data_IF_525986865818
#
_entry.id   IF_525986865818
#
_cell.length_a   1.000
_cell.length_b   1.000
_cell.length_c   1.000
_cell.angle_alpha   90.00
_cell.angle_beta   90.00
_cell.angle_gamma   90.00
#
_symmetry.space_group_name_H-M   'P 1'
#
loop_
_entity.id
_entity.type
_entity.pdbx_description
1 polymer ?
#
# COMPACT_ATOMS: atom_id res chain seq x y z
N UNK A 1 6.04 19.69 -14.68
CA UNK A 1 6.99 18.75 -13.99
C UNK A 1 6.51 17.26 -14.30
N UNK A 2 7.06 16.44 -14.65
CA UNK A 2 6.40 15.35 -15.28
C UNK A 2 5.52 14.35 -14.03
N UNK A 3 6.00 14.66 -12.70
CA UNK A 3 5.54 14.29 -11.28
C UNK A 3 4.69 15.36 -10.55
N UNK A 4 3.70 15.45 -11.21
CA UNK A 4 2.33 16.27 -10.59
C UNK A 4 1.30 15.00 -9.92
N UNK A 5 0.57 14.91 -9.26
CA UNK A 5 -0.66 14.15 -9.01
C UNK A 5 -0.42 12.19 -8.47
N UNK A 6 1.21 12.14 -8.65
CA UNK A 6 1.42 10.42 -7.70
C UNK A 6 0.17 10.07 -6.62
N UNK A 7 -0.45 9.34 -6.89
CA UNK A 7 -0.89 8.38 -5.27
C UNK A 7 -0.33 7.23 -5.41
N UNK A 8 0.00 6.60 -4.05
CA UNK A 8 0.94 5.46 -3.67
C UNK A 8 -0.16 4.94 -2.56
N UNK A 9 0.21 3.38 -3.17
CA UNK A 9 -0.85 2.32 -2.82
C UNK A 9 -0.03 1.10 -2.22
N UNK A 10 0.13 0.50 -0.73
CA UNK A 10 0.75 -0.85 -0.82
C UNK A 10 -0.24 -1.51 -0.07
N UNK A 11 0.07 -3.30 -0.38
CA UNK A 11 -0.89 -4.18 0.76
C UNK A 11 -0.60 -4.04 1.61
N UNK A 12 -1.42 -4.48 2.01
CA UNK A 12 -1.78 -4.31 3.63
C UNK A 12 -2.17 -2.86 4.45
N UNK A 13 -2.36 -1.82 3.60
CA UNK A 13 -1.93 -0.77 4.15
C UNK A 13 -3.68 -0.11 4.18
N UNK A 14 -4.10 0.10 5.00
CA UNK A 14 -5.98 0.06 5.05
C UNK A 14 -6.43 -1.44 5.58
N UNK A 15 -7.40 -1.10 5.34
CA UNK A 15 -8.87 -2.55 5.62
C UNK A 15 -7.98 -3.46 4.27
N UNK A 16 -8.10 -5.03 4.78
CA UNK A 16 -7.76 -6.39 3.81
C UNK A 16 -8.63 -6.24 2.26
N UNK A 17 -9.75 -6.30 2.72
CA UNK A 17 -10.81 -6.02 1.28
C UNK A 17 -9.78 -4.57 0.40
N UNK A 18 -9.57 -3.62 0.60
CA UNK A 18 -8.99 -2.38 -0.07
C UNK A 18 -7.75 -3.16 -1.08
N UNK A 19 -6.47 -3.48 -0.30
CA UNK A 19 -5.80 -4.44 -0.67
C UNK A 19 -4.71 -5.44 0.55
N UNK A 20 -5.22 -6.60 -0.17
CA UNK A 20 -4.94 -7.28 0.98
C UNK A 20 -3.28 -7.89 1.15
N UNK A 21 -2.85 -8.16 2.27
CA UNK A 21 -1.07 -8.15 2.56
C UNK A 21 -0.63 -9.38 1.97
N UNK A 22 -1.42 -10.42 1.57
CA UNK A 22 -1.03 -11.36 0.89
C UNK A 22 -0.84 -11.14 -0.90
N UNK A 23 -1.16 -10.18 -1.32
CA UNK A 23 -0.82 -9.84 -2.54
C UNK A 23 0.38 -8.91 -2.73
N UNK A 24 1.33 -8.92 -1.35
CA UNK A 24 2.59 -8.63 -1.38
C UNK A 24 3.30 -9.24 -2.55
N UNK A 25 3.27 -11.10 -2.49
CA UNK A 25 3.77 -12.15 -3.34
C UNK A 25 3.99 -11.82 -4.38
N UNK A 26 2.60 -11.40 -4.88
CA UNK A 26 2.39 -11.19 -6.26
C UNK A 26 2.87 -9.66 -6.99
N UNK A 27 3.10 -8.66 -6.05
CA UNK A 27 3.79 -7.64 -5.86
C UNK A 27 5.32 -7.46 -6.13
N UNK A 28 5.96 -8.47 -5.12
CA UNK A 28 7.46 -9.50 -5.28
C UNK A 28 7.32 -9.88 -6.79
N UNK A 29 6.67 -10.81 -7.22
CA UNK A 29 7.43 -11.69 -8.57
C UNK A 29 6.86 -10.64 -9.65
N UNK A 30 5.89 -9.29 -9.60
CA UNK A 30 6.08 -8.26 -10.78
C UNK A 30 7.20 -7.73 -10.97
N UNK A 31 7.85 -7.49 -9.74
CA UNK A 31 9.26 -6.69 -9.66
C UNK A 31 10.40 -7.75 -9.77
N UNK A 32 10.35 -9.02 -9.72
CA UNK A 32 11.24 -9.96 -9.83
C UNK A 32 12.13 -10.53 -8.82
N UNK A 33 13.26 -10.40 -9.25
CA UNK A 33 14.76 -10.63 -8.52
C UNK A 33 14.99 -9.80 -7.29
N UNK A 34 13.91 -9.69 -6.07
CA UNK A 34 14.36 -8.45 -5.52
C UNK A 34 15.07 -8.96 -4.38
N UNK A 35 15.44 -10.11 -4.06
CA UNK A 35 15.96 -10.28 -2.56
C UNK A 35 17.75 -9.88 -3.38
N UNK A 36 18.06 -10.63 -4.49
CA UNK A 36 19.36 -10.45 -5.25
C UNK A 36 19.93 -9.05 -5.79
N UNK A 37 18.54 -8.44 -6.17
CA UNK A 37 19.09 -7.17 -6.77
C UNK A 37 19.25 -5.97 -5.34
N UNK A 38 18.33 -6.02 -4.36
CA UNK A 38 18.17 -5.44 -3.49
C UNK A 38 18.20 -5.86 -1.78
N UNK A 39 18.61 -6.46 -1.86
CA UNK A 39 18.42 -7.59 -0.21
C UNK A 39 17.11 -7.13 0.44
N UNK A 40 16.09 -7.33 -0.46
CA UNK A 40 14.56 -7.25 0.20
C UNK A 40 14.14 -8.63 0.41
N UNK A 41 13.57 -9.63 1.00
CA UNK A 41 12.73 -10.72 1.32
C UNK A 41 11.43 -10.33 1.69
N UNK A 42 10.33 -11.30 1.43
CA UNK A 42 9.56 -11.70 2.39
C UNK A 42 9.34 -12.72 3.25
N UNK A 43 9.09 -12.79 4.80
CA UNK A 43 8.87 -13.71 5.59
C UNK A 43 7.78 -14.76 5.71
N UNK A 44 7.56 -15.50 6.22
CA UNK A 44 6.30 -16.28 6.14
C UNK A 44 5.31 -15.98 6.45
N UNK A 45 5.62 -14.58 6.81
CA UNK A 45 3.98 -13.76 7.35
C UNK A 45 4.13 -12.89 6.57
N UNK A 46 4.96 -12.66 5.10
CA UNK A 46 4.66 -11.94 4.25
C UNK A 46 5.19 -10.34 4.52
N UNK A 47 6.02 -10.23 5.85
CA UNK A 47 6.57 -8.80 6.22
C UNK A 47 7.56 -8.81 5.72
N UNK A 48 8.15 -7.74 4.92
CA UNK A 48 9.77 -7.76 4.14
C UNK A 48 10.81 -7.39 5.65
N UNK A 49 12.34 -8.35 4.78
CA UNK A 49 13.01 -8.04 6.20
C UNK A 49 13.95 -7.06 4.96
N UNK A 50 15.10 -6.05 5.35
CA UNK A 50 14.30 -5.95 6.83
C UNK A 50 13.71 -4.78 6.71
N UNK A 51 12.77 -4.93 8.28
CA UNK A 51 11.35 -4.56 8.26
C UNK A 51 11.54 -2.81 8.15
N UNK A 52 12.23 -2.18 7.76
CA UNK A 52 11.82 -0.59 7.40
C UNK A 52 12.20 -0.74 5.52
N UNK A 53 11.04 -1.46 5.47
CA UNK A 53 10.92 -1.38 3.45
C UNK A 53 9.49 -1.41 3.50
N UNK A 54 9.53 -0.93 2.61
CA UNK A 54 8.25 -0.38 1.51
C UNK A 54 8.04 -0.59 0.39
N UNK A 55 6.94 -1.64 0.02
CA UNK A 55 7.02 -1.69 -1.40
C UNK A 55 5.11 -1.23 -1.38
N UNK A 56 5.23 -1.09 -3.16
CA UNK A 56 3.44 -0.18 -3.74
C UNK A 56 3.83 -0.46 -5.12
N UNK A 57 2.75 0.19 -5.51
CA UNK A 57 2.75 0.86 -6.76
C UNK A 57 2.69 2.24 -6.58
N UNK A 58 2.91 2.90 -7.89
CA UNK A 58 2.26 4.02 -7.83
C UNK A 58 2.44 4.71 -9.26
N UNK A 59 0.97 5.46 -9.01
CA UNK A 59 0.47 6.05 -10.27
C UNK A 59 -0.02 7.23 -10.32
N UNK A 60 -0.43 7.95 -11.83
CA UNK A 60 -0.70 9.34 -11.99
C UNK A 60 -2.23 9.42 -11.83
N UNK A 61 -3.08 9.97 -11.08
CA UNK A 61 -4.39 10.22 -10.62
C UNK A 61 -4.63 11.49 -11.13
N UNK A 62 -6.04 12.20 -10.74
CA UNK A 62 -5.98 13.33 -10.66
C UNK A 62 -6.69 13.40 -9.93
N UNK A 63 -7.41 12.20 -9.00
CA UNK A 63 -7.55 12.59 -7.62
C UNK A 63 -6.52 12.28 -6.62
N UNK A 64 -6.26 13.39 -5.20
CA UNK A 64 -5.47 12.36 -4.28
C UNK A 64 -5.81 11.23 -4.03
N UNK A 65 -5.78 10.26 -3.27
CA UNK A 65 -5.87 8.91 -2.74
C UNK A 65 -4.68 8.83 -1.35
N UNK A 66 -5.16 8.02 -0.55
CA UNK A 66 -4.11 7.15 0.57
C UNK A 66 -5.11 6.30 0.82
N UNK A 67 -4.81 5.08 1.49
CA UNK A 67 -5.46 4.06 2.06
C UNK A 67 -6.06 3.87 3.29
N UNK A 68 -5.51 5.15 3.96
CA UNK A 68 -6.12 5.37 5.43
C UNK A 68 -7.77 6.40 5.01
N UNK A 69 -8.14 7.17 4.07
CA UNK A 69 -9.45 7.69 3.47
C UNK A 69 -10.20 6.61 3.70
N UNK A 70 -9.88 5.21 3.39
CA UNK A 70 -10.96 4.41 3.15
C UNK A 70 -10.49 3.21 4.32
N UNK A 71 -9.73 3.22 5.18
CA UNK A 71 -9.72 2.37 6.52
C UNK A 71 -10.32 2.59 7.86
N UNK A 72 -11.33 1.88 7.68
CA UNK A 72 -12.16 1.79 9.48
C UNK A 72 -11.53 2.01 10.37
N UNK A 73 -9.82 1.88 10.33
CA UNK A 73 -9.21 1.45 11.61
C UNK A 73 -9.08 2.78 12.77
N UNK A 74 -10.06 2.78 13.54
CA UNK A 74 -10.14 4.28 14.52
C UNK A 74 -8.55 4.96 14.90
N UNK A 75 -7.71 4.16 16.00
CA UNK A 75 -6.98 4.56 16.83
C UNK A 75 -5.14 3.96 15.92
N UNK A 76 -5.23 4.21 14.75
CA UNK A 76 -3.72 3.88 13.64
C UNK A 76 -2.47 4.63 14.08
N UNK A 77 -1.75 4.30 14.72
CA UNK A 77 -0.30 5.53 14.75
C UNK A 77 0.25 5.73 13.54
N UNK A 78 0.05 4.92 12.44
CA UNK A 78 0.81 5.33 11.03
C UNK A 78 -0.48 5.88 10.27
N UNK A 79 -1.58 6.40 11.23
CA UNK A 79 -2.53 7.45 10.34
C UNK A 79 -2.01 8.46 9.29
N UNK A 80 -2.05 8.72 8.11
CA UNK A 80 -1.56 9.62 7.14
C UNK A 80 -2.71 10.84 6.56
N UNK A 81 -3.93 10.15 6.58
CA UNK A 81 -4.94 10.87 5.78
C UNK A 81 -6.14 10.78 7.06
N UNK A 82 -7.20 11.79 7.21
CA UNK A 82 -8.47 11.22 7.46
C UNK A 82 -9.46 10.75 6.98
N UNK A 83 -10.12 9.97 7.80
CA UNK A 83 -11.24 8.89 7.25
C UNK A 83 -12.13 9.71 6.24
N UNK A 84 -12.63 9.35 5.37
CA UNK A 84 -13.31 9.80 4.28
C UNK A 84 -14.63 8.68 3.93
N UNK A 85 -15.83 8.95 4.84
CA UNK A 85 -16.74 8.00 5.05
C UNK A 85 -17.46 8.09 3.54
N UNK A 86 -17.83 9.01 2.82
CA UNK A 86 -18.17 9.47 1.69
C UNK A 86 -17.53 8.34 0.27
N UNK A 87 -16.27 8.51 0.44
CA UNK A 87 -15.70 7.65 -0.33
C UNK A 87 -15.40 6.52 -0.20
N UNK A 88 -15.29 5.78 0.96
CA UNK A 88 -15.28 4.83 1.47
C UNK A 88 -16.98 3.90 0.71
N UNK A 89 -18.06 4.40 0.87
CA UNK A 89 -19.42 4.36 0.91
C UNK A 89 -19.74 3.81 -0.80
N UNK A 90 -18.63 4.98 -1.22
CA UNK A 90 -18.44 4.76 -2.96
C UNK A 90 -18.02 3.57 -3.43
N UNK A 91 -17.36 3.01 -2.42
CA UNK A 91 -16.65 1.70 -2.68
C UNK A 91 -17.41 0.14 -3.00
N UNK A 92 -18.65 0.04 -2.29
CA UNK A 92 -19.15 -0.77 -2.14
C UNK A 92 -20.45 -1.23 -3.10
#
# INVERSE_FOLDING_TARGET
NLIENLVWMSPGSGDAEIWALQQQKELFSLIGNVKEEIGVELNESLLMIPTKSISGIAFQSEKDYRSCMVCRRVNCHYRSAPYDRKLRDSLE
#
